data_IF_859214652554
#
_entry.id   IF_859214652554
#
_cell.length_a   1.000
_cell.length_b   1.000
_cell.length_c   1.000
_cell.angle_alpha   90.00
_cell.angle_beta   90.00
_cell.angle_gamma   90.00
#
_symmetry.space_group_name_H-M   'P 1'
#
loop_
_entity.id
_entity.type
_entity.pdbx_description
1 polymer ?
#
# COMPACT_ATOMS: atom_id res chain seq x y z
N UNK A 1 18.62 31.30 -21.85
CA UNK A 1 18.05 29.95 -21.82
C UNK A 1 16.76 30.54 -20.77
N UNK A 2 15.81 30.45 -21.05
CA UNK A 2 14.78 30.46 -19.96
C UNK A 2 14.51 29.94 -18.60
N UNK A 3 15.17 30.15 -17.57
CA UNK A 3 15.39 29.41 -16.19
C UNK A 3 13.37 29.19 -16.07
N UNK A 4 12.78 29.54 -16.08
CA UNK A 4 11.18 29.32 -15.70
C UNK A 4 10.39 28.88 -17.41
N UNK A 5 9.48 28.56 -17.54
CA UNK A 5 8.47 28.04 -18.30
C UNK A 5 7.47 29.95 -18.09
N UNK A 6 6.25 29.94 -19.12
CA UNK A 6 5.61 31.21 -18.29
C UNK A 6 4.36 30.77 -17.37
N UNK A 7 4.16 29.84 -16.85
CA UNK A 7 3.37 28.99 -15.89
C UNK A 7 4.45 28.79 -14.18
N UNK A 8 5.95 29.80 -14.47
CA UNK A 8 6.26 30.01 -13.37
C UNK A 8 7.35 28.48 -12.99
N UNK A 9 6.98 27.88 -13.80
CA UNK A 9 7.81 26.30 -13.56
C UNK A 9 9.61 26.22 -13.70
N UNK A 10 10.44 25.85 -12.47
CA UNK A 10 12.00 25.86 -13.35
C UNK A 10 11.66 24.88 -14.65
N UNK A 11 12.64 25.60 -15.33
CA UNK A 11 12.90 24.44 -16.95
C UNK A 11 14.79 24.15 -16.24
N UNK A 12 15.14 22.42 -15.93
CA UNK A 12 16.24 21.94 -16.35
C UNK A 12 16.36 21.44 -17.62
N UNK A 13 17.42 21.70 -18.07
CA UNK A 13 17.58 20.68 -19.17
C UNK A 13 18.56 19.36 -18.93
N UNK A 14 18.12 17.94 -19.35
CA UNK A 14 18.75 16.96 -18.87
C UNK A 14 19.97 16.69 -20.20
N UNK A 15 20.65 16.50 -19.94
CA UNK A 15 21.87 15.73 -20.67
C UNK A 15 21.74 14.70 -21.28
N UNK A 16 21.87 14.49 -22.33
CA UNK A 16 21.01 12.97 -22.65
C UNK A 16 22.69 11.75 -22.37
N UNK A 17 21.29 11.03 -22.09
CA UNK A 17 22.17 9.36 -21.49
C UNK A 17 21.66 8.42 -22.62
N UNK A 18 22.70 7.29 -23.08
CA UNK A 18 22.66 6.65 -24.26
C UNK A 18 21.58 5.83 -24.56
N UNK A 19 21.30 5.78 -25.67
CA UNK A 19 20.30 4.69 -26.62
C UNK A 19 20.46 3.25 -25.97
N UNK A 20 19.20 2.22 -25.32
CA UNK A 20 19.24 1.01 -25.81
C UNK A 20 17.87 0.26 -25.05
N UNK A 21 17.34 1.09 -24.38
CA UNK A 21 16.03 0.87 -23.78
C UNK A 21 14.51 1.36 -23.95
N UNK A 22 13.58 0.52 -24.57
CA UNK A 22 12.15 1.37 -24.96
C UNK A 22 11.82 2.25 -23.64
N UNK A 23 11.39 3.23 -24.80
CA UNK A 23 10.31 4.31 -23.87
C UNK A 23 9.36 3.66 -23.82
N UNK A 24 8.70 3.26 -22.50
CA UNK A 24 7.49 3.46 -21.59
C UNK A 24 7.88 3.27 -20.30
N UNK A 25 7.96 4.47 -19.30
CA UNK A 25 7.49 4.89 -17.59
C UNK A 25 8.06 5.75 -17.28
N UNK A 26 8.01 7.08 -17.82
CA UNK A 26 8.62 8.37 -16.76
C UNK A 26 7.55 8.43 -16.46
N UNK A 27 6.91 9.14 -15.19
CA UNK A 27 6.00 9.39 -14.33
C UNK A 27 4.84 8.63 -13.77
N UNK A 28 5.27 7.03 -13.43
CA UNK A 28 5.07 6.28 -12.30
C UNK A 28 4.81 6.87 -11.03
N UNK A 29 4.12 8.40 -10.66
CA UNK A 29 4.10 8.74 -8.85
C UNK A 29 3.83 7.32 -8.29
N UNK A 30 4.66 6.79 -7.53
CA UNK A 30 4.05 5.46 -6.07
C UNK A 30 3.85 6.82 -4.82
N UNK A 31 2.36 6.31 -4.47
CA UNK A 31 2.07 6.88 -3.51
C UNK A 31 2.32 6.18 -1.78
N UNK A 32 2.65 6.60 -1.20
CA UNK A 32 3.33 6.24 0.07
C UNK A 32 2.11 6.26 1.19
N UNK A 33 1.13 5.66 1.96
CA UNK A 33 0.06 5.41 2.82
C UNK A 33 0.94 6.06 4.16
N UNK A 34 1.13 7.34 4.71
CA UNK A 34 1.73 7.48 5.96
C UNK A 34 0.73 7.19 7.28
N UNK A 35 -0.19 7.08 7.08
CA UNK A 35 -1.54 6.86 8.27
C UNK A 35 -3.10 5.79 7.62
N UNK A 36 -3.09 4.67 8.36
CA UNK A 36 -4.20 3.95 8.34
C UNK A 36 -4.80 3.49 9.55
N UNK A 37 -5.71 3.13 9.57
CA UNK A 37 -6.78 2.68 10.69
C UNK A 37 -7.78 1.68 10.07
N UNK A 38 -7.46 0.73 11.23
CA UNK A 38 -8.37 0.04 11.21
C UNK A 38 -10.03 0.40 11.33
N UNK A 39 -10.90 -0.40 11.29
CA UNK A 39 -12.29 0.04 11.46
C UNK A 39 -13.00 0.44 12.94
N UNK A 40 -11.78 0.20 14.09
CA UNK A 40 -12.04 0.63 15.26
C UNK A 40 -11.47 2.04 15.04
N UNK A 41 -10.75 2.59 14.55
CA UNK A 41 -9.81 3.75 14.41
C UNK A 41 -8.45 3.73 15.08
N UNK A 42 -7.58 2.39 15.50
CA UNK A 42 -6.67 2.34 15.97
C UNK A 42 -6.03 2.20 14.56
N UNK A 43 -4.17 3.15 14.67
CA UNK A 43 -3.42 3.01 13.73
C UNK A 43 -2.33 2.16 13.22
N UNK A 44 -2.57 1.09 12.24
CA UNK A 44 -1.90 0.62 12.22
C UNK A 44 -0.68 0.31 11.20
N UNK A 45 0.13 1.72 10.71
CA UNK A 45 1.49 2.29 10.49
C UNK A 45 2.40 1.65 11.51
N UNK A 46 3.50 0.54 10.96
CA UNK A 46 4.82 0.29 11.78
C UNK A 46 5.43 0.94 11.36
N UNK A 47 6.20 1.67 12.55
CA UNK A 47 7.49 2.76 12.44
C UNK A 47 8.87 1.62 12.85
N UNK A 48 8.50 0.80 13.18
CA UNK A 48 9.81 -0.18 13.69
C UNK A 48 10.30 -1.07 12.24
N UNK A 49 9.11 -1.67 12.03
CA UNK A 49 9.84 -2.55 10.78
C UNK A 49 9.29 -1.57 9.25
N UNK A 50 10.26 -1.13 9.00
CA UNK A 50 10.00 -0.47 7.56
C UNK A 50 10.42 -1.37 6.47
N UNK A 51 9.69 -0.98 5.39
CA UNK A 51 10.18 -1.31 4.12
C UNK A 51 10.33 -0.26 3.11
N UNK A 52 11.52 -0.61 2.46
CA UNK A 52 11.79 0.69 1.48
C UNK A 52 12.16 1.85 2.26
N UNK A 53 12.64 2.01 3.29
CA UNK A 53 12.94 3.09 4.09
C UNK A 53 11.45 4.07 5.06
N UNK A 54 10.08 3.43 4.59
CA UNK A 54 8.92 3.71 5.00
C UNK A 54 8.30 2.90 6.17
N UNK A 55 7.34 2.86 7.04
CA UNK A 55 6.21 2.66 7.62
C UNK A 55 5.72 1.92 6.97
N UNK A 56 5.32 0.33 7.48
CA UNK A 56 4.58 -0.40 6.63
C UNK A 56 3.55 -0.69 7.67
N UNK A 57 2.21 -1.67 6.97
CA UNK A 57 0.84 -1.51 7.47
C UNK A 57 1.05 -3.13 8.09
N UNK A 58 1.11 -3.22 9.48
CA UNK A 58 1.49 -3.79 10.62
C UNK A 58 -0.20 -4.98 10.68
N UNK A 59 -0.74 -6.17 10.26
CA UNK A 59 -1.93 -7.14 10.41
C UNK A 59 -1.39 -8.46 11.14
N UNK A 60 -2.49 -8.35 11.90
CA UNK A 60 -2.49 -9.89 11.89
C UNK A 60 -3.74 -10.77 11.18
N UNK A 61 -2.84 -12.09 10.67
CA UNK A 61 -3.44 -12.76 9.89
C UNK A 61 -4.43 -14.27 10.94
N UNK A 62 -5.15 -14.79 10.38
CA UNK A 62 -5.32 -16.04 11.03
C UNK A 62 -5.85 -17.22 10.10
N UNK A 63 -6.06 -18.21 10.03
CA UNK A 63 -6.41 -19.28 9.02
C UNK A 63 -6.25 -20.73 10.10
N UNK A 64 -7.01 -21.45 9.50
CA UNK A 64 -7.12 -23.09 10.47
C UNK A 64 -5.66 -23.30 10.52
N UNK A 65 -5.61 -23.25 12.28
CA UNK A 65 -4.59 -23.67 12.79
C UNK A 65 -3.50 -23.00 12.64
N UNK A 66 -2.96 -21.99 11.97
CA UNK A 66 -2.12 -20.89 11.88
C UNK A 66 -2.43 -19.70 11.93
N UNK A 67 -2.15 -18.85 13.06
CA UNK A 67 -2.09 -17.51 13.45
C UNK A 67 -0.11 -16.91 12.91
N UNK A 68 -0.78 -15.59 12.78
CA UNK A 68 0.16 -14.78 12.74
C UNK A 68 0.30 -13.38 12.94
N UNK A 69 1.99 -12.49 12.28
CA UNK A 69 1.39 -11.26 12.74
C UNK A 69 2.77 -11.09 10.93
N UNK A 70 1.80 -9.80 9.94
CA UNK A 70 3.22 -9.27 8.98
C UNK A 70 3.24 -7.93 9.11
N UNK A 71 3.87 -7.06 8.35
CA UNK A 71 3.83 -6.17 8.02
C UNK A 71 3.93 -5.99 6.19
N UNK A 72 3.20 -5.13 5.80
CA UNK A 72 3.03 -5.07 4.51
C UNK A 72 3.40 -3.61 3.66
N UNK A 73 4.20 -3.57 2.64
CA UNK A 73 4.55 -2.40 2.52
C UNK A 73 3.36 -0.97 2.27
N UNK A 74 3.41 0.20 2.57
CA UNK A 74 2.39 0.93 2.58
C UNK A 74 2.93 1.89 1.22
N UNK A 75 3.58 1.52 0.53
CA UNK A 75 3.56 1.99 -1.33
C UNK A 75 2.52 1.38 -1.96
N UNK A 76 2.38 2.19 -2.53
CA UNK A 76 1.49 1.63 -3.65
C UNK A 76 1.96 0.57 -4.78
N UNK A 77 1.25 -0.01 -5.20
CA UNK A 77 1.79 -1.01 -6.32
C UNK A 77 2.98 -2.34 -5.80
N UNK A 78 3.39 -1.70 -4.07
CA UNK A 78 4.50 -2.65 -3.58
C UNK A 78 3.73 -3.65 -2.82
N UNK A 79 4.28 -5.06 -3.08
CA UNK A 79 3.42 -5.97 -2.38
C UNK A 79 4.81 -6.76 -1.77
N UNK A 80 5.54 -6.37 -1.41
CA UNK A 80 6.67 -6.67 -0.10
C UNK A 80 6.25 -6.57 1.02
N UNK A 81 6.87 -7.72 1.69
CA UNK A 81 5.81 -7.96 2.97
C UNK A 81 7.02 -8.37 4.27
N UNK A 82 6.95 -8.19 5.54
CA UNK A 82 7.78 -8.68 6.31
C UNK A 82 7.38 -9.90 7.17
N UNK A 83 7.40 -10.86 7.40
CA UNK A 83 6.46 -11.77 8.27
C UNK A 83 7.09 -11.51 9.78
N UNK A 84 6.18 -11.45 10.95
CA UNK A 84 6.92 -10.99 11.88
C UNK A 84 6.70 -12.18 12.81
N UNK A 85 5.83 -13.19 12.85
CA UNK A 85 5.34 -14.60 13.37
C UNK A 85 4.61 -15.08 11.77
N UNK A 86 4.53 -16.73 12.37
CA UNK A 86 3.62 -17.39 11.52
C UNK A 86 4.56 -17.79 10.04
N UNK A 87 3.52 -17.93 9.39
CA UNK A 87 3.57 -18.23 7.48
C UNK A 87 2.55 -17.58 6.98
N UNK A 88 2.88 -16.58 5.94
CA UNK A 88 2.16 -16.62 4.99
C UNK A 88 1.98 -17.32 3.53
N UNK A 89 1.15 -18.28 3.28
CA UNK A 89 1.03 -18.69 2.19
C UNK A 89 0.50 -18.29 0.80
N UNK A 90 1.63 -18.31 -0.36
CA UNK A 90 0.89 -17.95 -1.34
C UNK A 90 -0.45 -18.47 -2.09
N UNK A 91 -1.39 -17.45 -2.72
CA UNK A 91 -2.42 -18.35 -2.78
C UNK A 91 -3.65 -18.56 -1.84
N UNK A 92 -3.46 -18.74 -0.72
CA UNK A 92 -3.98 -19.25 0.46
C UNK A 92 -4.80 -17.66 0.97
N UNK A 93 -6.12 -17.74 1.06
CA UNK A 93 -6.76 -16.73 1.92
C UNK A 93 -6.98 -16.57 3.11
N UNK A 94 -6.22 -15.73 3.80
CA UNK A 94 -6.39 -15.65 5.24
C UNK A 94 -7.09 -14.56 5.86
N UNK A 95 -7.78 -14.50 6.93
CA UNK A 95 -8.51 -13.84 7.64
C UNK A 95 -7.78 -12.47 8.26
N UNK A 96 -7.80 -11.35 8.23
CA UNK A 96 -7.10 -10.06 8.48
C UNK A 96 -7.52 -9.44 9.44
N UNK A 97 -6.92 -9.02 10.73
CA UNK A 97 -6.94 -8.55 11.92
C UNK A 97 -6.15 -7.07 12.29
N UNK A 98 -6.56 -6.57 13.06
CA UNK A 98 -5.54 -5.48 13.80
C UNK A 98 -4.79 -6.05 14.55
N UNK A 99 -3.63 -5.10 14.73
CA UNK A 99 -2.98 -5.96 15.58
C UNK A 99 -2.86 -5.44 16.98
N UNK A 100 -4.01 -4.29 16.94
CA UNK A 100 -3.65 -3.26 18.24
C UNK A 100 -5.54 -3.66 19.09
N UNK A 101 -6.21 -3.84 18.36
CA UNK A 101 -7.70 -3.80 19.38
C UNK A 101 -8.15 -5.82 18.22
N UNK A 102 -7.49 -6.15 17.05
CA UNK A 102 -8.15 -7.51 16.99
C UNK A 102 -9.13 -7.35 16.28
N UNK A 103 -10.21 -6.22 15.79
CA UNK A 103 -10.94 -6.01 15.11
C UNK A 103 -10.61 -6.82 13.71
N UNK A 104 -12.04 -7.56 13.05
CA UNK A 104 -11.44 -8.11 11.91
C UNK A 104 -11.57 -6.91 10.72
N UNK A 105 -10.71 -6.89 9.46
CA UNK A 105 -11.09 -5.87 8.57
C UNK A 105 -12.16 -6.30 7.59
N UNK A 106 -13.37 -4.99 7.13
CA UNK A 106 -14.17 -5.55 6.79
C UNK A 106 -14.27 -5.93 4.83
N UNK A 107 -15.11 -6.76 4.93
CA UNK A 107 -14.95 -6.99 3.57
C UNK A 107 -15.50 -5.76 2.47
N UNK A 108 -14.77 -4.90 1.56
CA UNK A 108 -15.27 -4.29 0.41
C UNK A 108 -16.10 -4.87 -0.46
N UNK A 109 -15.48 -5.63 -1.09
CA UNK A 109 -16.25 -6.51 -2.46
C UNK A 109 -15.45 -7.82 -2.84
N UNK A 110 -15.79 -9.13 -3.51
CA UNK A 110 -15.09 -10.13 -3.81
C UNK A 110 -14.00 -9.87 -4.93
N UNK A 111 -13.03 -10.41 -4.57
CA UNK A 111 -11.65 -9.94 -5.35
C UNK A 111 -11.74 -11.35 -6.77
N UNK A 112 -11.49 -10.53 -7.70
CA UNK A 112 -11.78 -11.57 -8.94
C UNK A 112 -10.45 -13.05 -9.08
N UNK A 113 -9.96 -12.78 -8.00
CA UNK A 113 -8.41 -13.81 -8.08
C UNK A 113 -8.66 -14.98 -7.61
N UNK A 114 -9.65 -15.47 -6.87
CA UNK A 114 -10.20 -16.88 -6.91
C UNK A 114 -11.59 -16.91 -6.03
N UNK A 115 -12.39 -17.59 -6.27
CA UNK A 115 -13.08 -17.91 -5.82
C UNK A 115 -13.15 -17.71 -4.13
N UNK A 116 -13.89 -17.25 -3.89
CA UNK A 116 -13.89 -16.44 -1.90
C UNK A 116 -12.91 -15.80 -1.53
N UNK A 117 -12.05 -15.24 -2.11
CA UNK A 117 -11.20 -14.43 -2.36
C UNK A 117 -12.11 -12.73 -2.13
N UNK A 118 -11.15 -11.75 -0.70
CA UNK A 118 -11.92 -10.59 -0.44
C UNK A 118 -11.17 -9.82 -0.94
N UNK A 119 -11.66 -8.61 -0.98
CA UNK A 119 -10.90 -6.93 -1.30
C UNK A 119 -11.38 -6.70 -0.01
N UNK A 120 -10.56 -6.59 1.33
CA UNK A 120 -10.51 -6.01 2.63
C UNK A 120 -10.41 -4.65 2.60
N UNK A 121 -10.82 -3.92 3.30
CA UNK A 121 -10.83 -2.09 3.64
C UNK A 121 -9.98 -1.71 4.94
N UNK A 122 -9.18 -0.60 4.81
CA UNK A 122 -8.21 0.38 5.78
C UNK A 122 -9.22 1.87 5.75
N UNK A 123 -9.69 2.27 6.97
CA UNK A 123 -9.59 3.95 6.55
C UNK A 123 -8.22 4.81 6.68
N UNK A 124 -8.38 5.58 5.66
CA UNK A 124 -7.10 6.70 5.69
C UNK A 124 -7.47 7.91 7.11
N UNK A 125 -8.55 7.91 7.64
CA UNK A 125 -8.68 8.28 8.74
C UNK A 125 -9.57 7.88 9.98
N UNK A 126 -9.22 7.80 11.31
CA UNK A 126 -9.24 7.23 12.63
C UNK A 126 -11.34 6.65 12.31
N UNK A 127 -11.99 7.24 11.62
CA UNK A 127 -13.13 6.96 11.13
C UNK A 127 -13.51 6.32 9.81
N UNK A 128 -13.48 5.33 9.77
CA UNK A 128 -13.77 4.63 8.36
C UNK A 128 -14.91 5.42 7.30
N UNK A 129 -14.03 6.21 6.53
CA UNK A 129 -14.65 6.84 5.29
C UNK A 129 -13.80 6.05 3.98
N UNK A 130 -15.30 5.09 3.47
CA UNK A 130 -15.12 4.63 2.43
C UNK A 130 -14.26 5.94 0.98
N UNK A 131 -14.52 6.83 0.98
CA UNK A 131 -13.89 8.28 0.00
C UNK A 131 -12.10 8.19 0.78
N UNK A 132 -12.10 7.79 1.71
CA UNK A 132 -10.73 8.13 2.11
C UNK A 132 -10.59 6.32 3.12
N UNK A 133 -10.19 5.63 1.85
CA UNK A 133 -10.00 4.02 2.25
C UNK A 133 -8.76 3.62 1.15
N UNK A 134 -8.20 2.41 1.51
CA UNK A 134 -6.85 2.30 1.02
C UNK A 134 -7.87 0.57 1.24
N UNK A 135 -7.86 -0.26 -0.01
CA UNK A 135 -8.63 -1.74 -0.05
C UNK A 135 -7.81 -2.69 -0.72
N UNK A 136 -7.16 -3.97 0.10
CA UNK A 136 -6.35 -4.92 -0.13
C UNK A 136 -7.04 -6.36 -0.62
N UNK A 137 -6.51 -7.48 -0.95
CA UNK A 137 -6.64 -8.52 -1.32
C UNK A 137 -6.32 -9.65 0.12
N UNK A 138 -7.07 -10.24 0.63
CA UNK A 138 -6.99 -11.27 1.90
C UNK A 138 -6.01 -12.12 0.93
N UNK A 139 -6.10 -12.84 0.04
CA UNK A 139 -5.16 -13.48 -0.55
C UNK A 139 -3.77 -13.13 -0.71
N UNK A 140 -2.66 -14.04 -0.37
CA UNK A 140 -1.57 -13.95 0.09
C UNK A 140 -0.81 -13.71 -1.53
N UNK A 141 -0.53 -12.97 -1.97
CA UNK A 141 0.24 -13.04 -3.42
C UNK A 141 -0.69 -12.70 -4.79
N UNK A 142 -1.98 -11.94 -4.76
CA UNK A 142 -2.54 -10.93 -5.18
C UNK A 142 -1.99 -9.77 -5.91
N UNK A 143 -1.95 -10.10 -7.12
CA UNK A 143 -1.43 -8.82 -7.64
C UNK A 143 -2.23 -7.69 -8.35
N UNK A 144 -3.40 -8.14 -8.28
CA UNK A 144 -4.57 -6.98 -8.44
C UNK A 144 -5.21 -6.41 -7.21
N UNK A 145 -4.32 -6.68 -6.32
CA UNK A 145 -5.16 -7.16 -4.77
C UNK A 145 -4.40 -6.00 -4.01
N UNK A 146 -4.08 -4.01 -4.56
CA UNK A 146 -3.88 -3.18 -4.22
C UNK A 146 -4.41 -1.96 -4.54
N UNK A 147 -5.53 -1.43 -4.10
CA UNK A 147 -6.16 -0.23 -5.32
C UNK A 147 -6.08 0.85 -4.11
N UNK A 148 -5.40 1.59 -4.23
CA UNK A 148 -5.62 3.35 -3.15
C UNK A 148 -6.82 3.88 -4.07
N UNK A 149 -8.03 4.09 -3.87
CA UNK A 149 -9.09 4.48 -4.13
C UNK A 149 -9.24 6.15 -3.38
N UNK A 150 -8.18 6.82 -3.49
CA UNK A 150 -8.06 8.09 -3.03
C UNK A 150 -8.94 9.02 -4.05
N UNK A 151 -10.15 9.36 -4.08
CA UNK A 151 -10.50 10.50 -4.46
C UNK A 151 -9.81 11.98 -3.85
N UNK A 152 -8.78 12.01 -4.58
CA UNK A 152 -7.70 13.78 -4.25
C UNK A 152 -7.34 13.99 -2.84
N UNK A 153 -7.67 12.87 -1.55
CA UNK A 153 -6.53 13.27 -0.25
C UNK A 153 -5.32 12.25 -0.56
N UNK A 154 -4.18 13.17 -0.55
CA UNK A 154 -2.88 12.38 0.16
C UNK A 154 -2.16 13.60 0.59
N UNK A 155 -1.64 13.90 1.84
CA UNK A 155 -0.99 14.23 2.01
C UNK A 155 0.57 14.31 1.58
N UNK A 156 1.12 15.14 1.01
CA UNK A 156 2.17 14.76 0.17
C UNK A 156 3.37 14.57 0.43
N UNK A 157 4.19 12.81 0.48
CA UNK A 157 5.51 13.04 1.10
C UNK A 157 6.02 12.29 -0.80
N UNK A 158 6.75 12.97 -1.66
CA UNK A 158 7.38 12.34 -3.17
C UNK A 158 8.47 11.74 -2.37
N UNK A 159 8.64 10.15 -2.35
CA UNK A 159 10.10 9.74 -2.47
C UNK A 159 10.84 10.27 -3.50
N UNK A 160 12.05 10.57 -3.62
CA UNK A 160 13.11 10.78 -4.53
C UNK A 160 14.05 9.11 -4.33
N UNK A 161 13.73 8.32 -5.71
CA UNK A 161 15.31 7.60 -5.24
C UNK A 161 16.58 7.96 -5.97
N UNK A 162 17.14 7.64 -4.98
CA UNK A 162 18.84 7.96 -5.35
C UNK A 162 19.26 6.79 -6.16
N UNK A 163 19.49 6.89 -7.57
CA UNK A 163 20.71 5.89 -8.32
C UNK A 163 21.06 6.81 -9.51
#
# INVERSE_FOLDING_TARGET
MERFSKDGKLIIPLMQRKKGTKEADEEKVRYVVTEAYCPEGCNIIDKEHKINGVGGLRMKFKRAGIEGEFVLSAIEGDFEKIILSGELKDGVKDELYCPHCGAMFKKLIDCSCKPDADMVVIGLTPKLDFNNAVSFCNVTGCLNGMSIKSAEVIQHIRLRGSI
#
